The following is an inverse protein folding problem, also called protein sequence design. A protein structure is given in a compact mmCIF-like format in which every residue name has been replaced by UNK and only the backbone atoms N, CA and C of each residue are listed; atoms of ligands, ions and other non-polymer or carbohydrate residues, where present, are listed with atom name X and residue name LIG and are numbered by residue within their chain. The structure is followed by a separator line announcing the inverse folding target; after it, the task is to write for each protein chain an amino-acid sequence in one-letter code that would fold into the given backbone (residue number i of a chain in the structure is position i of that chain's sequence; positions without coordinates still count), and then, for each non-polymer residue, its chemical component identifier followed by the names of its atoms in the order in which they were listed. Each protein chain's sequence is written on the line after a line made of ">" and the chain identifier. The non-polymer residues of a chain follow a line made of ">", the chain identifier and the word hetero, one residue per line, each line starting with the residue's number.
data_IF_933946567304
#
_entry.id   IF_933946567304
#
_cell.length_a   1.000
_cell.length_b   1.000
_cell.length_c   1.000
_cell.angle_alpha   90.00
_cell.angle_beta   90.00
_cell.angle_gamma   90.00
#
_symmetry.space_group_name_H-M   'P 1'
#
loop_
_entity.id
_entity.type
_entity.pdbx_description
1 polymer ?
#
# COMPACT_ATOMS: atom_id res chain seq x y z
N UNK A 1 -11.45 -0.45 7.49
CA UNK A 1 -10.66 -1.22 7.13
C UNK A 1 -11.23 -2.74 6.80
N UNK A 2 -11.42 -3.80 5.86
CA UNK A 2 -12.30 -5.03 5.77
C UNK A 2 -10.71 -5.79 5.53
N UNK A 3 -11.22 -7.30 6.67
CA UNK A 3 -10.19 -7.95 7.07
C UNK A 3 -10.19 -9.66 5.70
N UNK A 4 -11.07 -9.51 5.00
CA UNK A 4 -11.56 -10.26 3.88
C UNK A 4 -10.81 -10.02 3.11
N UNK A 5 -10.41 -8.50 2.51
CA UNK A 5 -9.83 -7.99 1.74
C UNK A 5 -7.98 -8.12 1.81
N UNK A 6 -7.98 -7.51 3.36
CA UNK A 6 -6.34 -7.94 3.39
C UNK A 6 -6.24 -9.40 3.53
N UNK A 7 -7.14 -10.18 3.78
CA UNK A 7 -6.70 -11.47 3.66
C UNK A 7 -6.37 -12.14 2.02
N UNK A 8 -6.86 -11.49 1.43
CA UNK A 8 -7.17 -11.54 0.27
C UNK A 8 -5.88 -11.36 -1.02
N UNK A 9 -5.29 -10.35 0.16
CA UNK A 9 -4.01 -9.56 -0.71
C UNK A 9 -2.64 -10.32 -0.05
N UNK A 10 -2.97 -11.00 0.97
CA UNK A 10 -1.79 -12.01 1.86
C UNK A 10 -2.09 -13.36 0.99
N UNK A 11 -3.16 -13.82 0.53
CA UNK A 11 -3.37 -14.73 -0.25
C UNK A 11 -2.18 -14.83 -1.82
N UNK A 12 -2.92 -13.41 -2.61
CA UNK A 12 -2.48 -13.02 -3.64
C UNK A 12 -0.77 -13.49 -3.91
N UNK A 13 -0.54 -13.12 -2.73
CA UNK A 13 0.73 -12.77 -2.59
C UNK A 13 2.15 -13.94 -1.90
N UNK A 14 0.88 -14.75 -1.51
CA UNK A 14 0.92 -16.03 -0.55
C UNK A 14 2.51 -16.22 0.33
N UNK A 15 2.47 -15.17 0.84
CA UNK A 15 3.30 -14.04 1.87
C UNK A 15 2.24 -13.33 3.46
N UNK A 16 2.60 -13.97 4.37
CA UNK A 16 1.96 -13.74 5.45
C UNK A 16 3.41 -13.26 6.57
N UNK A 17 3.17 -11.79 7.19
CA UNK A 17 4.25 -11.45 8.26
C UNK A 17 3.64 -11.28 9.31
N UNK A 18 3.19 -11.53 10.41
CA UNK A 18 2.97 -11.15 11.64
C UNK A 18 3.93 -10.23 11.99
N UNK A 19 3.78 -8.89 12.74
CA UNK A 19 4.52 -8.49 13.72
C UNK A 19 3.31 -7.74 15.05
N UNK A 20 4.41 -7.77 16.20
CA UNK A 20 3.21 -7.20 17.35
C UNK A 20 4.21 -6.35 17.73
N UNK A 21 3.01 -4.97 18.18
CA UNK A 21 3.34 -4.14 19.14
C UNK A 21 2.83 -3.99 20.11
N UNK A 22 3.00 -2.98 21.30
CA UNK A 22 2.50 -2.71 22.37
C UNK A 22 0.88 -2.85 22.57
N UNK A 23 0.13 -2.43 21.36
CA UNK A 23 -1.24 -2.24 21.28
C UNK A 23 -1.89 -3.50 20.54
N UNK A 24 -1.36 -4.04 18.98
CA UNK A 24 -1.90 -4.86 18.33
C UNK A 24 -1.29 -5.36 17.61
N UNK A 25 -1.71 -6.88 17.19
CA UNK A 25 -0.77 -7.53 16.42
C UNK A 25 -1.44 -6.63 14.91
N UNK A 26 -0.45 -7.16 13.37
CA UNK A 26 -0.32 -6.24 12.59
C UNK A 26 0.25 -7.96 11.42
N UNK A 27 -0.72 -7.59 10.37
CA UNK A 27 -0.56 -8.88 9.16
C UNK A 27 -0.02 -7.93 7.85
N UNK A 28 0.83 -8.30 7.26
CA UNK A 28 1.85 -8.00 5.80
C UNK A 28 1.85 -8.60 5.26
N UNK A 29 1.62 -8.70 3.56
CA UNK A 29 2.40 -8.92 2.61
C UNK A 29 3.73 -9.16 1.93
N UNK A 30 3.95 -8.41 3.13
CA UNK A 30 5.42 -7.89 2.42
C UNK A 30 5.40 -6.20 2.44
N UNK A 31 4.42 -5.69 1.39
CA UNK A 31 4.78 -4.44 0.62
C UNK A 31 2.84 -3.59 1.31
N UNK A 32 2.49 -4.33 2.30
CA UNK A 32 1.04 -3.46 3.17
C UNK A 32 1.29 -4.11 3.79
N UNK A 33 1.11 -3.65 5.06
CA UNK A 33 0.94 -3.80 6.48
C UNK A 33 -0.42 -3.27 7.16
N UNK A 34 -1.45 -4.01 7.94
CA UNK A 34 -2.51 -3.80 8.17
C UNK A 34 -2.82 -4.23 10.05
N UNK A 35 -3.80 -3.95 10.64
CA UNK A 35 -3.78 -3.65 12.25
C UNK A 35 -5.37 -4.89 11.81
N UNK A 36 -5.15 -5.74 12.98
CA UNK A 36 -5.90 -7.17 13.36
C UNK A 36 -6.46 -6.06 14.35
N UNK A 37 -7.36 -5.33 14.19
CA UNK A 37 -8.22 -4.46 15.00
C UNK A 37 -9.24 -5.51 15.93
N UNK A 38 -9.75 -5.68 17.29
CA UNK A 38 -10.43 -6.49 17.58
C UNK A 38 -10.66 -8.15 17.35
N UNK A 39 -9.30 -8.52 17.05
CA UNK A 39 -8.75 -10.02 16.84
C UNK A 39 -7.79 -10.18 17.88
N UNK A 40 -7.66 -11.25 18.73
CA UNK A 40 -6.91 -11.87 19.51
C UNK A 40 -5.14 -11.73 19.08
N UNK A 41 -4.14 -12.05 19.42
CA UNK A 41 -2.86 -12.40 18.98
C UNK A 41 -3.01 -14.12 18.33
N UNK A 42 -3.10 -13.65 17.35
CA UNK A 42 -2.76 -14.65 16.59
C UNK A 42 -1.47 -15.61 16.19
N UNK A 43 -1.60 -17.00 16.53
CA UNK A 43 -0.35 -17.63 15.77
C UNK A 43 -0.60 -17.98 14.34
N UNK A 44 0.70 -18.20 13.26
CA UNK A 44 0.83 -19.09 12.22
C UNK A 44 -0.31 -19.79 12.09
N UNK A 45 -0.96 -21.07 13.10
CA UNK A 45 -1.92 -21.93 12.42
C UNK A 45 -3.33 -21.42 12.18
N UNK A 46 -3.65 -20.32 13.53
CA UNK A 46 -4.89 -19.77 13.66
C UNK A 46 -4.84 -18.98 12.47
N UNK A 47 -3.50 -17.85 11.93
CA UNK A 47 -3.77 -17.20 11.06
C UNK A 47 -4.46 -17.89 9.80
N UNK A 48 -3.55 -18.70 9.48
CA UNK A 48 -3.59 -20.01 8.01
C UNK A 48 -4.91 -21.10 8.47
N UNK A 49 -5.31 -20.88 9.36
CA UNK A 49 -6.88 -21.57 9.65
C UNK A 49 -8.35 -20.48 9.45
N UNK A 50 -8.17 -19.23 9.82
CA UNK A 50 -8.90 -17.68 9.45
C UNK A 50 -8.87 -17.61 7.95
N UNK A 51 -7.54 -17.72 7.13
CA UNK A 51 -7.72 -17.31 5.73
C UNK A 51 -8.21 -18.80 5.22
N UNK A 52 -8.42 -19.97 6.08
CA UNK A 52 -9.40 -20.90 5.33
C UNK A 52 -7.96 -21.47 4.20
N UNK A 53 -6.73 -21.83 4.56
CA UNK A 53 -5.50 -21.94 3.80
C UNK A 53 -5.62 -23.77 4.25
N UNK A 54 -6.13 -24.19 3.29
CA UNK A 54 -5.86 -25.84 3.60
C UNK A 54 -4.29 -26.82 3.77
N UNK A 55 -4.14 -27.27 4.27
CA UNK A 55 -3.22 -28.09 4.83
C UNK A 55 -1.82 -28.21 4.05
N UNK A 56 -2.37 -28.41 2.85
CA UNK A 56 -1.76 -29.55 1.61
C UNK A 56 -1.34 -28.19 0.52
N UNK A 57 -1.80 -27.04 1.11
CA UNK A 57 -1.26 -25.89 0.46
C UNK A 57 -0.17 -24.74 0.67
N UNK A 58 0.13 -24.87 2.35
CA UNK A 58 0.32 -24.47 3.33
C UNK A 58 2.10 -23.98 3.17
N UNK A 59 2.50 -24.89 2.26
CA UNK A 59 4.03 -24.87 2.25
C UNK A 59 4.24 -24.06 0.94
N UNK A 60 3.47 -23.98 0.35
CA UNK A 60 3.43 -22.61 -1.04
C UNK A 60 3.24 -21.08 -0.60
N UNK A 61 3.01 -21.10 1.10
CA UNK A 61 3.04 -19.92 1.85
C UNK A 61 4.58 -19.38 2.52
N UNK A 62 5.03 -18.19 2.42
CA UNK A 62 5.92 -17.72 2.83
C UNK A 62 5.24 -17.34 4.68
N UNK A 63 5.60 -17.46 5.67
CA UNK A 63 5.30 -16.97 7.13
C UNK A 63 6.49 -17.37 7.88
N UNK A 64 6.26 -15.70 8.85
CA UNK A 64 7.35 -15.51 9.38
C UNK A 64 6.52 -14.01 10.17
N UNK A 65 6.88 -14.63 11.76
CA UNK A 65 6.55 -13.33 12.76
C UNK A 65 8.09 -12.64 12.82
N UNK A 66 7.97 -11.18 12.78
CA UNK A 66 9.25 -10.98 12.86
C UNK A 66 8.44 -8.86 13.00
N UNK A 67 9.49 -8.60 13.58
CA UNK A 67 9.33 -6.99 13.90
C UNK A 67 9.05 -6.12 12.85
N UNK A 68 8.96 -5.29 12.38
CA UNK A 68 9.29 -4.09 11.34
C UNK A 68 10.26 -2.94 12.25
N UNK A 69 11.05 -2.99 12.23
CA UNK A 69 11.87 -1.74 13.21
C UNK A 69 12.15 -0.90 12.89
N UNK A 70 12.10 -0.38 11.41
CA UNK A 70 12.19 1.11 10.59
C UNK A 70 10.94 1.74 10.73
N UNK A 71 9.52 1.26 10.69
CA UNK A 71 8.11 1.42 10.74
C UNK A 71 8.09 1.96 12.07
N UNK A 72 7.29 3.18 12.22
CA UNK A 72 6.56 3.80 13.18
C UNK A 72 5.11 3.42 12.68
N UNK A 73 4.71 2.86 14.06
CA UNK A 73 2.79 2.52 14.13
C UNK A 73 2.35 3.60 15.23
N UNK A 74 2.68 4.51 15.39
CA UNK A 74 2.08 5.36 16.00
C UNK A 74 1.25 6.31 15.12
N UNK A 75 0.30 6.76 15.89
CA UNK A 75 -1.09 6.98 15.07
C UNK A 75 -0.72 8.28 14.42
N UNK A 76 -0.06 9.01 15.09
CA UNK A 76 0.20 10.53 14.52
C UNK A 76 2.08 10.15 14.90
N UNK A 77 2.95 11.11 13.66
CA UNK A 77 4.44 11.07 13.72
C UNK A 77 5.32 12.78 13.18
N UNK A 78 5.54 13.24 14.44
CA UNK A 78 5.88 14.59 13.95
C UNK A 78 5.84 15.21 12.79
N UNK A 79 6.43 14.51 11.99
CA UNK A 79 6.93 15.50 10.59
C UNK A 79 6.09 14.67 9.05
N UNK A 80 5.11 14.12 9.23
CA UNK A 80 3.79 13.39 8.39
C UNK A 80 3.37 14.09 7.80
N UNK A 81 3.05 14.53 6.24
CA UNK A 81 2.74 14.87 5.43
C UNK A 81 1.47 14.66 4.45
N UNK A 82 0.46 15.19 4.98
CA UNK A 82 -0.55 14.70 3.74
C UNK A 82 -0.77 14.84 2.70
N UNK A 83 -0.78 13.99 2.15
CA UNK A 83 -0.41 13.37 0.64
C UNK A 83 -1.60 14.16 0.03
N UNK A 84 -1.48 14.66 -1.46
CA UNK A 84 -2.25 14.47 -2.38
C UNK A 84 -2.65 13.25 -3.14
N UNK A 85 -3.57 12.91 -3.82
CA UNK A 85 -3.71 11.95 -4.67
C UNK A 85 -3.72 12.18 -5.85
N UNK A 86 -2.78 11.69 -7.21
CA UNK A 86 -3.38 12.45 -8.19
C UNK A 86 -4.69 11.89 -9.39
N UNK A 87 -5.45 12.59 -9.79
CA UNK A 87 -6.66 12.26 -10.72
C UNK A 87 -6.59 11.22 -11.40
N UNK A 88 -5.26 11.07 -12.15
CA UNK A 88 -4.76 9.85 -12.90
C UNK A 88 -4.14 8.64 -11.95
N UNK A 89 -5.03 7.28 -12.58
CA UNK A 89 -4.13 5.98 -11.85
C UNK A 89 -3.31 5.67 -14.10
N UNK A 90 -2.12 4.80 -13.57
CA UNK A 90 -1.50 4.13 -14.65
C UNK A 90 -1.55 2.71 -14.38
N UNK A 91 -1.88 1.93 -15.72
CA UNK A 91 -1.97 0.72 -15.68
C UNK A 91 -0.16 0.32 -16.29
N UNK A 92 -0.13 -0.26 -15.66
CA UNK A 92 1.77 -0.67 -15.58
C UNK A 92 2.49 -1.82 -15.47
N UNK A 93 2.78 -2.80 -16.28
CA UNK A 93 3.43 -3.92 -16.35
C UNK A 93 2.68 -4.96 -15.18
N UNK A 94 1.37 -4.77 -15.42
CA UNK A 94 -0.30 -5.69 -14.51
C UNK A 94 -0.62 -4.87 -13.73
N UNK A 95 -0.17 -4.12 -13.35
CA UNK A 95 -0.51 -3.62 -11.93
C UNK A 95 -0.99 -1.81 -12.51
N UNK A 96 -2.26 -1.66 -11.04
CA UNK A 96 -2.47 -0.29 -11.52
C UNK A 96 -2.15 0.67 -10.35
N UNK A 97 -1.24 1.43 -10.97
CA UNK A 97 -0.18 2.50 -10.08
C UNK A 97 -1.52 3.70 -9.59
N UNK A 98 -1.20 4.07 -8.22
CA UNK A 98 -2.02 5.24 -8.10
C UNK A 98 -0.95 6.24 -7.49
N UNK A 99 -0.25 7.41 -7.94
CA UNK A 99 0.21 8.20 -8.44
C UNK A 99 0.05 9.41 -6.81
N UNK A 100 1.06 9.52 -5.99
CA UNK A 100 0.85 10.71 -4.35
C UNK A 100 1.99 11.30 -5.12
N UNK A 101 1.42 12.92 -4.79
CA UNK A 101 2.44 13.52 -4.79
C UNK A 101 3.11 13.79 -3.86
N UNK A 102 4.85 13.86 -3.61
CA UNK A 102 5.36 13.10 -2.36
C UNK A 102 6.52 14.85 -2.10
N UNK A 103 6.90 15.10 -1.04
CA UNK A 103 8.09 16.29 -0.96
C UNK A 103 9.11 15.78 -1.76
N UNK A 104 9.36 14.40 -2.58
CA UNK A 104 10.48 14.22 -3.40
C UNK A 104 9.89 14.04 -4.82
N UNK A 105 8.77 14.87 -4.94
CA UNK A 105 8.09 14.83 -6.40
C UNK A 105 6.74 13.65 -6.28
N UNK A 106 7.09 12.66 -6.56
CA UNK A 106 5.96 11.72 -6.94
C UNK A 106 6.41 10.05 -6.44
N UNK A 107 5.75 9.60 -6.03
CA UNK A 107 5.84 8.33 -5.64
C UNK A 107 4.42 7.56 -6.20
N UNK A 108 4.55 6.31 -6.35
CA UNK A 108 3.54 4.99 -6.70
C UNK A 108 3.62 4.56 -5.57
N UNK A 109 1.78 3.96 -5.59
CA UNK A 109 1.54 2.77 -5.02
C UNK A 109 0.70 1.93 -5.77
N UNK A 110 0.67 0.43 -5.58
CA UNK A 110 -0.33 -0.58 -6.26
C UNK A 110 -2.17 -0.13 -5.59
N UNK A 111 -2.66 -0.05 -6.38
CA UNK A 111 -4.07 0.69 -5.73
C UNK A 111 -4.76 -0.89 -5.11
N UNK A 112 -4.20 -2.39 -5.58
CA UNK A 112 -4.84 -3.28 -5.01
C UNK A 112 -4.33 -3.05 -3.16
N UNK A 113 -3.30 -2.26 -2.63
CA UNK A 113 -3.33 -2.23 -1.55
C UNK A 113 -4.59 -1.32 -0.75
N UNK A 114 -5.29 -0.52 -1.37
CA UNK A 114 -5.98 0.22 -0.92
C UNK A 114 -7.38 -0.12 -0.68
N UNK A 115 -7.41 -1.13 -1.72
CA UNK A 115 -9.36 -2.51 -1.63
C UNK A 115 -9.31 -2.90 0.17
N UNK A 116 -8.35 -2.86 0.94
CA UNK A 116 -8.74 -2.86 2.75
C UNK A 116 -9.78 -1.57 2.86
N UNK A 117 -9.81 -0.84 2.29
CA UNK A 117 -10.46 0.02 2.86
C UNK A 117 -11.65 0.76 1.81
N UNK A 118 -11.84 0.22 0.73
CA UNK A 118 -12.77 0.32 0.01
C UNK A 118 -14.35 0.90 0.81
N UNK A 119 -15.03 1.95 0.81
CA UNK A 119 -16.21 2.76 0.90
C UNK A 119 -15.70 3.38 2.34
N UNK A 120 -14.52 3.38 3.03
CA UNK A 120 -13.99 3.72 3.97
C UNK A 120 -13.28 5.41 3.65
N UNK A 121 -13.31 5.88 4.54
CA UNK A 121 -12.71 7.61 4.21
C UNK A 121 -11.65 7.44 4.81
N UNK A 122 -10.91 7.43 4.05
CA UNK A 122 -9.17 7.15 4.16
C UNK A 122 -7.83 8.47 3.96
N UNK A 123 -7.21 8.92 4.66
CA UNK A 123 -6.28 10.05 4.52
C UNK A 123 -4.74 8.99 4.14
N UNK A 124 -3.87 9.36 3.14
CA UNK A 124 -2.58 9.37 3.01
C UNK A 124 -1.63 10.40 3.43
N UNK A 125 -1.21 9.23 4.28
CA UNK A 125 0.46 10.34 4.77
C UNK A 125 1.61 9.75 4.61
N UNK A 126 2.80 10.76 3.91
CA UNK A 126 3.63 10.70 3.58
C UNK A 126 4.65 10.83 5.28
N UNK A 127 5.62 9.63 5.64
CA UNK A 127 6.23 8.94 6.09
C UNK A 127 7.63 9.04 5.91
N UNK A 128 8.93 8.98 6.75
CA UNK A 128 9.99 8.81 6.59
C UNK A 128 10.64 7.71 7.77
N UNK A 129 11.01 6.90 7.02
CA UNK A 129 11.90 6.19 8.30
C UNK A 129 13.42 6.81 8.61
N UNK A 130 14.09 6.18 9.96
CA UNK A 130 15.37 7.37 10.35
C UNK A 130 15.92 7.46 9.06
N UNK A 131 16.32 6.17 8.47
CA UNK A 131 17.04 6.20 7.28
C UNK A 131 16.46 6.75 5.85
N UNK A 132 15.98 7.65 5.78
CA UNK A 132 15.03 8.64 4.96
C UNK A 132 14.13 7.79 3.79
N UNK A 133 14.16 6.12 3.76
CA UNK A 133 13.08 5.83 3.15
C UNK A 133 11.47 6.02 3.36
N UNK A 134 10.57 6.19 2.32
CA UNK A 134 9.39 7.29 2.43
C UNK A 134 8.72 5.21 2.35
N UNK A 135 7.75 5.59 3.09
CA UNK A 135 6.43 4.65 3.70
C UNK A 135 5.10 5.80 3.55
N UNK A 136 3.87 5.26 3.14
CA UNK A 136 2.68 5.41 3.21
C UNK A 136 1.98 4.90 4.44
N UNK A 137 1.41 5.85 5.06
CA UNK A 137 0.71 5.88 6.29
C UNK A 137 -0.62 6.30 5.60
N UNK A 138 -1.55 4.70 5.95
CA UNK A 138 -3.25 5.29 5.91
C UNK A 138 -3.98 5.47 6.86
N UNK A 139 -4.72 6.62 6.92
CA UNK A 139 -5.38 6.71 8.03
C UNK A 139 -7.21 6.93 7.87
N UNK A 140 -7.53 6.61 8.92
CA UNK A 140 -8.95 6.63 9.11
C UNK A 140 -9.30 7.62 10.20
N UNK A 141 -9.24 9.00 9.80
CA UNK A 141 -9.39 10.19 10.64
C UNK A 141 -8.10 10.57 11.38
N UNK A 142 -7.59 9.95 12.81
CA UNK A 142 -6.69 10.00 13.34
C UNK A 142 -5.81 8.74 13.51
N UNK A 143 -6.80 7.56 13.58
CA UNK A 143 -6.14 6.13 13.36
C UNK A 143 -5.11 5.59 12.48
N UNK A 144 -4.42 5.01 12.85
CA UNK A 144 -3.43 4.25 11.78
C UNK A 144 -3.74 3.06 11.15
N UNK A 145 -4.33 3.17 9.94
CA UNK A 145 -5.20 1.53 10.13
C UNK A 145 -4.58 1.16 8.63
N UNK A 146 -3.46 1.59 8.12
CA UNK A 146 -2.44 0.83 7.22
C UNK A 146 -1.31 1.55 6.93
N UNK A 147 -0.39 0.16 6.55
CA UNK A 147 0.82 1.06 5.90
C UNK A 147 1.28 0.49 4.62
N UNK A 148 1.71 1.58 3.40
CA UNK A 148 1.99 1.08 2.19
C UNK A 148 3.44 1.06 1.63
N UNK A 149 4.37 0.22 1.83
CA UNK A 149 5.54 0.42 0.58
C UNK A 149 5.09 1.18 -0.73
N UNK A 150 5.92 1.86 -1.00
CA UNK A 150 5.38 2.43 -2.24
C UNK A 150 6.25 1.51 -3.39
N UNK A 151 6.23 1.80 -4.55
CA UNK A 151 6.35 0.87 -5.77
C UNK A 151 7.12 2.04 -6.24
N UNK A 152 8.75 1.23 -7.20
CA UNK A 152 9.24 2.22 -8.03
C UNK A 152 9.24 2.03 -9.34
N UNK A 153 8.14 2.64 -10.20
CA UNK A 153 8.55 2.21 -11.59
C UNK A 153 9.43 2.96 -12.39
N UNK A 154 9.68 3.86 -11.61
CA UNK A 154 10.08 5.31 -12.08
C UNK A 154 11.81 4.56 -12.77
N UNK A 155 11.76 4.78 -14.30
CA UNK A 155 13.15 4.69 -14.88
C UNK A 155 13.02 5.81 -16.12
N UNK A 156 13.69 5.83 -16.55
CA UNK A 156 13.95 6.53 -18.35
C UNK A 156 13.03 5.73 -19.23
N UNK A 157 12.64 4.12 -19.26
CA UNK A 157 11.27 4.44 -20.29
C UNK A 157 10.18 4.60 -19.89
N UNK A 158 10.16 4.61 -18.15
CA UNK A 158 8.88 4.92 -17.51
C UNK A 158 8.40 6.62 -17.97
N UNK A 159 9.35 7.14 -17.44
CA UNK A 159 9.33 9.09 -17.69
C UNK A 159 9.40 9.13 -18.96
N UNK A 160 9.95 8.35 -20.19
CA UNK A 160 9.33 8.77 -21.89
C UNK A 160 8.18 8.50 -21.63
N UNK A 161 7.43 7.37 -21.71
CA UNK A 161 6.01 6.90 -21.97
C UNK A 161 5.11 7.79 -21.25
N UNK A 162 5.82 8.64 -20.54
CA UNK A 162 4.55 9.70 -19.48
C UNK A 162 4.60 10.95 -20.13
N UNK A 163 5.93 11.01 -21.03
CA UNK A 163 6.32 12.32 -21.92
C UNK A 163 5.65 12.39 -23.62
N UNK A 164 5.71 11.18 -23.68
CA UNK A 164 4.69 10.77 -25.16
C UNK A 164 3.68 11.00 -25.06
N UNK A 165 2.69 10.78 -23.79
CA UNK A 165 1.11 10.34 -23.23
C UNK A 165 1.14 12.01 -23.34
N UNK A 166 1.94 12.76 -22.46
CA UNK A 166 1.55 14.41 -22.52
C UNK A 166 1.28 15.08 -23.57
N UNK A 167 2.38 14.55 -24.59
CA UNK A 167 2.76 15.18 -25.77
C UNK A 167 1.71 14.64 -26.75
N UNK A 168 1.13 13.76 -27.46
CA UNK A 168 -0.34 14.02 -27.75
C UNK A 168 -1.57 13.74 -27.50
N UNK A 169 -1.64 14.13 -26.25
CA UNK A 169 -2.56 14.47 -25.40
C UNK A 169 -2.81 15.90 -25.53
N UNK A 170 -2.03 16.92 -25.37
CA UNK A 170 -1.61 18.14 -26.10
C UNK A 170 -2.01 18.42 -27.64
N UNK A 171 -1.54 17.69 -28.43
CA UNK A 171 -1.46 17.85 -29.52
C UNK A 171 -3.00 17.62 -30.18
N UNK A 172 -3.80 16.37 -29.95
CA UNK A 172 -5.14 16.18 -29.36
C UNK A 172 -6.01 17.03 -29.31
N UNK A 173 -5.83 18.17 -27.82
CA UNK A 173 -6.38 19.77 -27.04
C UNK A 173 -6.16 20.70 -28.05
N UNK A 174 -5.20 20.91 -29.07
CA UNK A 174 -4.98 21.80 -29.97
C UNK A 174 -5.33 21.82 -31.22
N UNK A 175 -5.83 20.38 -31.95
CA UNK A 175 -6.73 20.27 -32.74
C UNK A 175 -7.87 20.29 -32.83
N UNK A 176 -8.48 20.45 -31.65
CA UNK A 176 -9.85 20.71 -31.01
C UNK A 176 -10.34 22.16 -30.83
N UNK A 177 -9.27 22.86 -30.79
CA UNK A 177 -9.44 24.26 -30.58
C UNK A 177 -9.33 24.73 -31.92
N UNK A 178 -9.24 24.32 -33.49
CA UNK A 178 -8.64 24.28 -34.75
C UNK A 178 -10.48 24.49 -35.44
N UNK A 179 -11.56 24.40 -35.03
CA UNK A 179 -12.77 24.35 -35.29
C UNK A 179 -13.46 25.26 -34.72
#
# INVERSE_FOLDING_TARGET
>A
MKIKSVISVCKANKTIILSENNSYQWISDGAAIYPMFGLPKMTKDQVLTMFDIPEDKRNGFYFEEKPFPRICFDDSVTDETKLERAKLSLYVGGIMLEPLKTSQGITYIDERYLKPFDNTPIELYERNTRDGQTYIAVKEGFLLTGIITPCDPINEDFVNQLNDLYTLSDMALENKGSE
#
